data_IF_306137316294
#
_entry.id   IF_306137316294
#
_cell.length_a   1.000
_cell.length_b   1.000
_cell.length_c   1.000
_cell.angle_alpha   90.00
_cell.angle_beta   90.00
_cell.angle_gamma   90.00
#
_symmetry.space_group_name_H-M   'P 1'
#
loop_
_entity.id
_entity.type
_entity.pdbx_description
1 polymer ?
#
# COMPACT_ATOMS: atom_id res chain seq x y z
N UNK A 1 15.77 6.89 -7.27
CA UNK A 1 15.03 7.95 -5.97
C UNK A 1 13.84 6.85 -5.39
N UNK A 2 13.51 7.24 -4.32
CA UNK A 2 12.71 6.52 -3.65
C UNK A 2 11.07 7.01 -3.89
N UNK A 3 10.21 5.89 -3.72
CA UNK A 3 9.19 6.70 -3.94
C UNK A 3 8.30 6.24 -2.67
N UNK A 4 7.15 6.75 -2.17
CA UNK A 4 6.79 6.21 -1.09
C UNK A 4 5.26 5.57 -1.58
N UNK A 5 5.09 4.39 -1.95
CA UNK A 5 3.71 3.71 -2.42
C UNK A 5 2.65 3.50 -0.63
N UNK A 6 1.64 4.03 -1.33
CA UNK A 6 0.70 3.90 -0.61
C UNK A 6 -0.15 2.56 -0.53
N UNK A 7 -0.46 1.61 0.35
CA UNK A 7 -1.12 0.31 0.10
C UNK A 7 -2.15 0.92 1.18
N UNK A 8 -3.39 0.65 0.40
CA UNK A 8 -4.68 0.65 1.62
C UNK A 8 -5.75 -0.57 1.01
N UNK A 9 -6.23 -1.04 1.73
CA UNK A 9 -7.08 -1.69 1.97
C UNK A 9 -8.36 -1.50 3.08
N UNK A 10 -9.63 -1.73 1.95
CA UNK A 10 -10.84 -1.43 2.96
C UNK A 10 -11.76 -2.22 2.58
N UNK A 11 -12.90 -3.34 3.61
CA UNK A 11 -12.82 -4.33 3.58
C UNK A 11 -12.42 -5.16 2.60
N UNK A 12 -12.77 -5.26 0.81
CA UNK A 12 -12.28 -6.27 0.49
C UNK A 12 -11.99 -5.30 -0.81
N UNK A 13 -11.71 -4.15 -1.09
CA UNK A 13 -11.43 -3.18 -1.69
C UNK A 13 -10.06 -3.03 -1.57
N UNK A 14 -8.82 -3.13 -2.39
CA UNK A 14 -7.78 -2.43 -2.37
C UNK A 14 -7.22 -1.10 -3.22
N UNK A 15 -6.16 -0.75 -2.75
CA UNK A 15 -5.74 0.29 -3.32
C UNK A 15 -4.01 0.56 -3.34
N UNK A 16 -3.21 0.74 -4.20
CA UNK A 16 -1.52 1.09 -4.16
C UNK A 16 -1.37 2.32 -5.24
N UNK A 17 -1.34 3.49 -4.25
CA UNK A 17 -0.70 4.14 -5.49
C UNK A 17 0.11 5.27 -4.50
N UNK A 18 0.43 6.28 -5.50
CA UNK A 18 1.88 6.58 -4.64
C UNK A 18 0.94 8.50 -5.14
N UNK A 19 -0.03 8.57 -5.78
CA UNK A 19 -0.53 9.71 -5.51
C UNK A 19 -1.82 10.32 -4.45
N UNK A 20 -1.55 10.82 -3.62
CA UNK A 20 -2.17 11.39 -2.61
C UNK A 20 -3.77 11.62 -2.81
N UNK A 21 -3.67 11.90 -3.97
CA UNK A 21 -4.72 12.55 -4.55
C UNK A 21 -6.26 11.41 -4.76
N UNK A 22 -5.36 10.17 -5.33
CA UNK A 22 -6.15 9.01 -5.80
C UNK A 22 -6.91 8.24 -4.54
N UNK A 23 -5.73 8.40 -3.33
CA UNK A 23 -5.88 7.66 -1.97
C UNK A 23 -6.95 8.65 -1.18
N UNK A 24 -7.00 10.19 -1.64
CA UNK A 24 -8.58 10.89 -0.92
C UNK A 24 -9.47 10.35 -1.97
N UNK A 25 -9.74 9.98 -2.77
CA UNK A 25 -10.65 9.99 -3.82
C UNK A 25 -11.57 8.32 -3.18
N UNK A 26 -10.66 7.46 -3.35
CA UNK A 26 -11.15 6.05 -2.95
C UNK A 26 -11.23 6.21 -1.36
N UNK A 27 -10.92 6.42 -0.74
CA UNK A 27 -11.81 6.78 0.91
C UNK A 27 -13.16 6.97 1.17
N UNK A 28 -13.01 8.82 0.37
CA UNK A 28 -14.25 9.06 0.03
C UNK A 28 -15.13 8.11 -0.69
N UNK A 29 -15.08 7.08 -1.64
CA UNK A 29 -15.94 6.02 -1.68
C UNK A 29 -15.91 5.37 -1.13
N UNK A 30 -15.78 4.88 -0.39
CA UNK A 30 -15.55 3.70 0.74
C UNK A 30 -16.13 4.44 2.05
N UNK A 31 -16.27 5.71 2.61
CA UNK A 31 -16.88 6.30 3.75
C UNK A 31 -18.04 6.01 3.88
N UNK A 32 -18.59 5.44 5.05
CA UNK A 32 -19.61 4.94 5.86
C UNK A 32 -19.95 3.64 5.32
N UNK A 33 -19.40 2.59 4.50
CA UNK A 33 -19.72 1.48 4.77
C UNK A 33 -18.44 0.63 5.26
N UNK A 34 -17.55 1.02 5.56
CA UNK A 34 -15.91 0.61 5.64
C UNK A 34 -16.03 -0.48 7.07
N UNK A 35 -16.14 -1.48 6.94
CA UNK A 35 -16.13 -2.50 8.23
C UNK A 35 -14.64 -2.28 8.96
N UNK A 36 -13.36 -2.81 7.69
CA UNK A 36 -12.08 -2.56 7.94
C UNK A 36 -11.28 -1.49 7.50
N UNK A 37 -10.73 -1.16 7.80
CA UNK A 37 -9.52 0.15 6.88
C UNK A 37 -7.88 -0.56 7.50
N UNK A 38 -6.96 -0.51 6.60
CA UNK A 38 -5.92 -1.36 6.57
C UNK A 38 -5.05 -0.32 5.87
N UNK A 39 -4.18 0.08 6.68
CA UNK A 39 -3.29 1.02 5.34
C UNK A 39 -1.43 0.75 5.49
N UNK A 40 -0.90 0.75 4.65
CA UNK A 40 0.71 0.98 5.40
C UNK A 40 1.31 1.41 4.23
N UNK A 41 2.50 2.71 4.65
CA UNK A 41 3.18 2.83 3.58
C UNK A 41 4.80 1.97 3.85
N UNK A 42 4.85 2.11 2.43
CA UNK A 42 6.26 1.42 1.81
C UNK A 42 7.02 2.51 0.95
N UNK A 43 8.01 2.40 1.58
CA UNK A 43 9.30 3.13 0.85
C UNK A 43 9.90 2.07 -0.32
N UNK A 44 10.01 2.05 -1.36
CA UNK A 44 10.30 1.58 -2.36
C UNK A 44 11.33 2.47 -3.42
N UNK A 45 12.58 1.85 -3.69
CA UNK A 45 12.94 2.35 -5.08
C UNK A 45 12.01 2.39 -6.61
N UNK A 46 12.64 3.60 -6.78
CA UNK A 46 11.32 3.32 -8.28
C UNK A 46 11.09 2.64 -9.18
N UNK A 47 12.04 2.24 -9.19
CA UNK A 47 12.26 1.30 -10.41
C UNK A 47 11.70 -0.30 -10.31
N UNK A 48 11.40 -0.62 -8.82
CA UNK A 48 10.43 -1.27 -8.17
C UNK A 48 8.90 -0.74 -8.37
N UNK A 49 8.40 0.04 -8.44
CA UNK A 49 7.20 0.64 -8.07
C UNK A 49 6.64 -0.08 -9.21
N UNK A 50 7.07 0.17 -10.33
CA UNK A 50 5.81 -0.89 -11.29
C UNK A 50 5.68 -2.61 -11.16
N UNK A 51 6.76 -3.42 -10.94
CA UNK A 51 6.80 -4.49 -10.31
C UNK A 51 5.83 -4.30 -9.13
N UNK A 52 5.65 -3.28 -8.12
CA UNK A 52 4.79 -3.52 -7.01
C UNK A 52 3.33 -3.15 -7.29
N UNK A 53 3.02 -1.81 -7.73
CA UNK A 53 1.56 -2.32 -8.58
C UNK A 53 0.93 -3.60 -8.83
N UNK A 54 1.68 -5.01 -9.56
CA UNK A 54 1.42 -5.98 -10.11
C UNK A 54 1.12 -6.88 -8.81
N UNK A 55 1.73 -6.37 -7.75
CA UNK A 55 1.47 -7.76 -6.33
C UNK A 55 -0.04 -7.05 -5.60
N UNK A 56 -0.51 -7.82 -4.53
CA UNK A 56 -1.46 -7.43 -3.41
C UNK A 56 -1.31 -7.51 -2.83
N UNK A 57 -2.67 -6.46 -1.85
CA UNK A 57 -1.75 -5.84 -0.53
C UNK A 57 -0.99 -7.01 0.54
N UNK A 58 -1.31 -8.47 0.49
CA UNK A 58 -1.53 -8.95 1.07
C UNK A 58 -0.07 -9.52 0.67
N UNK A 59 0.73 -9.39 -0.15
CA UNK A 59 1.91 -9.70 -0.95
C UNK A 59 3.05 -8.81 -0.54
N UNK A 60 2.43 -7.35 -0.99
CA UNK A 60 3.34 -6.11 -0.75
C UNK A 60 3.58 -6.27 1.26
N UNK A 61 2.61 -6.39 1.77
CA UNK A 61 2.23 -6.45 2.98
C UNK A 61 3.67 -7.16 3.61
N UNK A 62 3.36 -8.61 2.73
CA UNK A 62 4.81 -9.71 3.71
C UNK A 62 5.92 -9.37 2.91
N UNK A 63 6.09 -8.43 2.22
CA UNK A 63 7.03 -7.79 1.87
C UNK A 63 7.97 -6.96 2.72
N UNK A 64 7.26 -6.03 2.95
CA UNK A 64 7.09 -5.29 4.31
C UNK A 64 8.13 -5.78 5.42
N UNK A 65 7.31 -6.76 5.53
CA UNK A 65 7.67 -7.57 7.37
C UNK A 65 8.77 -8.04 7.11
N UNK A 66 8.77 -8.85 5.84
CA UNK A 66 10.55 -9.59 5.60
C UNK A 66 11.36 -8.40 5.53
N UNK A 67 11.36 -7.39 4.99
CA UNK A 67 12.67 -6.11 4.48
C UNK A 67 12.84 -5.85 5.94
N UNK A 68 11.74 -5.15 7.08
CA UNK A 68 11.64 -4.85 8.24
C UNK A 68 12.18 -6.00 9.25
N UNK A 69 11.87 -7.11 9.22
CA UNK A 69 12.85 -8.17 9.70
C UNK A 69 14.35 -8.37 9.64
N UNK A 70 14.72 -8.21 8.49
CA UNK A 70 16.63 -7.96 8.35
C UNK A 70 16.96 -7.09 8.76
N UNK A 71 16.17 -5.80 9.27
CA UNK A 71 17.26 -4.77 9.59
C UNK A 71 17.00 -4.75 11.14
N UNK A 72 16.57 -6.15 12.00
CA UNK A 72 16.75 -6.33 13.13
C UNK A 72 18.38 -7.46 13.66
N UNK A 73 18.34 -8.31 12.04
CA UNK A 73 19.77 -9.44 12.56
C UNK A 73 21.21 -8.11 12.31
#
# INVERSE_FOLDING_TARGET
MKVTLICLRIDNDELKTTDKNEWIKFIRRHRGNAKSIEQFNWEIPEDKLEKALEYSYDELYKFKLKENRRETD
#
